data_IF_125363143077
#
_entry.id   IF_125363143077
#
_cell.length_a   1.000
_cell.length_b   1.000
_cell.length_c   1.000
_cell.angle_alpha   90.00
_cell.angle_beta   90.00
_cell.angle_gamma   90.00
#
_symmetry.space_group_name_H-M   'P 1'
#
loop_
_entity.id
_entity.type
_entity.pdbx_description
1 polymer ?
#
# COMPACT_ATOMS: atom_id res chain seq x y z
N UNK A 1 13.78 5.32 5.52
CA UNK A 1 12.53 6.82 5.47
C UNK A 1 11.22 7.03 6.58
N UNK A 2 11.09 8.07 7.52
CA UNK A 2 9.71 7.80 8.22
C UNK A 2 8.35 8.00 7.44
N UNK A 3 7.43 6.63 7.68
CA UNK A 3 6.49 6.34 6.97
C UNK A 3 5.50 7.68 7.21
N UNK A 4 4.98 8.72 6.52
CA UNK A 4 4.13 9.40 6.68
C UNK A 4 3.05 9.07 7.20
N UNK A 5 2.24 9.17 8.61
CA UNK A 5 1.28 8.61 9.24
C UNK A 5 0.01 8.35 8.89
N UNK A 6 -0.50 8.81 7.75
CA UNK A 6 -1.48 8.99 7.26
C UNK A 6 -2.00 7.85 6.25
N UNK A 7 -2.41 6.53 7.14
CA UNK A 7 -2.75 5.38 6.20
C UNK A 7 -4.17 5.28 6.08
N UNK A 8 -4.69 5.53 4.95
CA UNK A 8 -5.78 5.77 4.55
C UNK A 8 -6.55 4.01 3.97
N UNK A 9 -6.67 3.58 4.81
CA UNK A 9 -7.56 2.36 4.59
C UNK A 9 -8.74 2.17 2.89
N UNK A 10 -8.03 1.11 2.45
CA UNK A 10 -8.53 1.03 1.14
C UNK A 10 -9.41 0.18 1.51
N UNK A 11 -10.76 0.69 0.48
CA UNK A 11 -12.06 0.20 0.52
C UNK A 11 -12.30 -0.85 -0.86
N UNK A 12 -13.00 -1.95 -1.17
CA UNK A 12 -12.76 -2.93 0.02
C UNK A 12 -11.69 -2.92 0.31
N UNK A 13 -11.31 -3.19 1.89
CA UNK A 13 -9.74 -3.66 2.43
C UNK A 13 -8.98 -4.58 1.51
N UNK A 14 -7.90 -4.44 1.44
CA UNK A 14 -6.74 -5.13 0.59
C UNK A 14 -5.67 -5.67 1.45
N UNK A 15 -5.15 -6.96 1.20
CA UNK A 15 -4.22 -8.13 1.84
C UNK A 15 -2.81 -8.04 1.25
N UNK A 16 -1.92 -7.85 1.31
CA UNK A 16 -0.46 -8.56 0.58
C UNK A 16 -0.65 -9.80 1.12
N UNK A 17 -0.62 -10.80 -0.37
CA UNK A 17 -0.67 -12.25 -0.61
C UNK A 17 0.41 -13.11 0.19
N UNK A 18 1.88 -12.08 0.45
CA UNK A 18 2.64 -12.38 0.95
C UNK A 18 2.69 -12.82 2.75
N UNK A 19 2.58 -11.59 3.37
CA UNK A 19 2.52 -11.03 4.74
C UNK A 19 1.31 -11.07 5.53
N UNK A 20 0.13 -11.28 4.78
CA UNK A 20 -1.37 -10.59 4.84
C UNK A 20 -1.18 -9.71 5.33
N UNK A 21 -0.75 -8.54 5.58
CA UNK A 21 -0.88 -7.01 6.46
C UNK A 21 -1.74 -6.69 5.17
N UNK A 22 -2.69 -5.56 6.08
CA UNK A 22 -3.54 -4.60 5.22
C UNK A 22 -2.73 -3.74 4.72
N UNK A 23 -2.92 -3.23 3.57
CA UNK A 23 -2.66 -2.31 2.60
C UNK A 23 -3.51 -1.39 2.58
N UNK A 24 -3.05 0.30 2.18
CA UNK A 24 -3.60 1.43 2.57
C UNK A 24 -3.38 1.72 1.27
N UNK A 25 -4.07 2.61 0.90
CA UNK A 25 -4.19 3.38 -0.52
C UNK A 25 -3.06 4.64 -0.91
N UNK A 26 -2.79 4.21 -1.60
CA UNK A 26 -1.58 5.40 -2.59
C UNK A 26 -2.29 6.68 -1.77
N UNK A 27 -1.48 7.11 -1.44
CA UNK A 27 -1.30 8.89 -1.25
C UNK A 27 -0.64 9.78 -2.08
N UNK A 28 -1.16 10.89 -2.49
CA UNK A 28 -0.74 11.74 -3.40
C UNK A 28 -0.48 13.05 -2.71
N UNK A 29 0.43 14.12 -2.66
CA UNK A 29 0.42 15.49 -2.11
C UNK A 29 0.84 16.17 -3.40
N UNK A 30 1.40 17.43 -2.57
CA UNK A 30 1.88 18.73 -3.94
C UNK A 30 2.85 18.19 -4.93
N UNK A 31 3.73 17.17 -4.04
CA UNK A 31 5.09 17.43 -4.34
C UNK A 31 5.77 15.93 -4.28
N UNK A 32 4.64 15.11 -4.00
CA UNK A 32 5.35 13.82 -3.77
C UNK A 32 3.92 12.62 -3.96
N UNK A 33 4.18 11.19 -4.52
CA UNK A 33 3.55 10.16 -3.94
C UNK A 33 4.10 9.36 -2.99
N UNK A 34 3.34 8.32 -2.28
CA UNK A 34 3.52 7.61 -1.37
C UNK A 34 2.68 6.15 -1.46
N UNK A 35 3.06 4.72 -1.85
CA UNK A 35 2.59 3.88 -2.39
C UNK A 35 2.99 3.04 -1.46
N UNK A 36 2.23 1.90 -0.49
CA UNK A 36 1.76 1.29 0.06
C UNK A 36 1.62 -0.23 -0.73
N UNK A 37 1.50 -0.48 -2.04
CA UNK A 37 1.37 -1.74 -2.32
C UNK A 37 1.18 -1.67 -3.98
N UNK A 38 1.42 -2.75 -4.34
CA UNK A 38 1.42 -3.34 -5.64
C UNK A 38 0.93 -4.52 -6.43
N UNK A 39 0.17 -4.20 -7.89
CA UNK A 39 -0.33 -5.68 -7.86
C UNK A 39 0.42 -6.42 -8.93
N UNK A 40 1.03 -7.52 -8.99
CA UNK A 40 1.82 -8.60 -9.36
C UNK A 40 0.98 -9.18 -10.24
N UNK A 41 0.91 -9.42 -10.77
CA UNK A 41 0.28 -10.78 -11.77
C UNK A 41 -1.12 -10.82 -11.36
N UNK A 42 -1.76 -9.96 -10.90
CA UNK A 42 -3.15 -9.59 -10.73
C UNK A 42 -3.50 -9.57 -9.24
N UNK A 43 -2.73 -10.18 -8.42
CA UNK A 43 -2.62 -9.88 -6.86
C UNK A 43 -1.82 -9.07 -6.51
N UNK A 44 -2.13 -8.62 -5.46
CA UNK A 44 -1.57 -7.92 -4.04
C UNK A 44 -0.67 -7.44 -3.49
N UNK A 45 0.55 -7.24 -3.41
CA UNK A 45 2.17 -7.20 -2.56
C UNK A 45 1.91 -5.83 -1.95
N UNK A 46 2.16 -5.75 -0.94
CA UNK A 46 2.56 -4.88 -0.33
C UNK A 46 4.10 -4.49 -0.55
N UNK A 47 4.28 -3.33 0.16
CA UNK A 47 5.91 -2.72 -0.89
C UNK A 47 6.73 -3.09 0.15
N UNK A 48 6.12 -3.74 1.37
CA UNK A 48 7.57 -4.57 2.27
C UNK A 48 7.82 -6.20 1.60
N UNK A 49 6.92 -6.86 0.51
CA UNK A 49 6.80 -7.90 -0.17
C UNK A 49 7.57 -7.78 -1.38
N UNK A 50 7.46 -6.81 -2.09
CA UNK A 50 7.47 -6.08 -2.90
C UNK A 50 9.08 -6.18 -3.75
#
# INVERSE_FOLDING_TARGET
MRRPHIKTPEKPKRFCIECKREVYRTVHSSDSYWVDWYTREGEVTCIDCY
#
